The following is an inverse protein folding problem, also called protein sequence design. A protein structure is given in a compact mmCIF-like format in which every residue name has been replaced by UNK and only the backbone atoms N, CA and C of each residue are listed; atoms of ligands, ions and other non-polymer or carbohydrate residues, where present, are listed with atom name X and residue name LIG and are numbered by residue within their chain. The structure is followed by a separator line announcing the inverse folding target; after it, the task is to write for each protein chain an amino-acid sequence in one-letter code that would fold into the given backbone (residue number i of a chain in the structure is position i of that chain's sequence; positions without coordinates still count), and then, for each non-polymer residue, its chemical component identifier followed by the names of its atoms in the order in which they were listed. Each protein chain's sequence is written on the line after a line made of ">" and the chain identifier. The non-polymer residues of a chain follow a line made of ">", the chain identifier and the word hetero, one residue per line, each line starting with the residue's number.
data_IF_573495850462
#
_entry.id   IF_573495850462
#
_cell.length_a   1.000
_cell.length_b   1.000
_cell.length_c   1.000
_cell.angle_alpha   90.00
_cell.angle_beta   90.00
_cell.angle_gamma   90.00
#
_symmetry.space_group_name_H-M   'P 1'
#
loop_
_entity.id
_entity.type
_entity.pdbx_description
1 polymer ?
#
# COMPACT_ATOMS: atom_id res chain seq x y z
N UNK A 1 2.43 -20.08 -0.63
CA UNK A 1 2.73 -18.89 0.35
C UNK A 1 1.61 -18.24 0.26
N UNK A 2 1.76 -17.84 1.58
CA UNK A 2 0.82 -16.53 1.42
C UNK A 2 1.37 -14.92 1.51
N UNK A 3 1.01 -14.62 0.28
CA UNK A 3 1.85 -13.37 -0.10
C UNK A 3 1.69 -11.98 0.88
N UNK A 4 2.85 -11.36 1.17
CA UNK A 4 2.35 -10.27 2.50
C UNK A 4 1.90 -9.05 2.19
N UNK A 5 2.05 -8.98 0.84
CA UNK A 5 1.43 -7.47 -0.38
C UNK A 5 0.80 -8.40 -1.45
N UNK A 6 -0.63 -7.66 -1.87
CA UNK A 6 -0.82 -7.70 -2.99
C UNK A 6 -0.99 -6.23 -3.38
N UNK A 7 -0.27 -5.76 -5.05
CA UNK A 7 -0.32 -4.47 -5.36
C UNK A 7 -1.10 -5.05 -6.72
N UNK A 8 -1.75 -4.42 -6.69
CA UNK A 8 -2.84 -4.02 -7.58
C UNK A 8 -2.96 -2.61 -8.51
N UNK A 9 -2.60 -2.76 -10.15
CA UNK A 9 -2.26 -1.38 -10.51
C UNK A 9 -3.01 -1.57 -12.04
N UNK A 10 -3.84 -1.00 -12.11
CA UNK A 10 -5.39 -0.61 -13.34
C UNK A 10 -5.74 -2.41 -13.11
N UNK A 11 -5.85 -2.61 -12.16
CA UNK A 11 -6.61 -4.24 -11.95
C UNK A 11 -6.14 -5.18 -12.01
N UNK A 12 -4.73 -4.82 -12.50
CA UNK A 12 -3.13 -6.10 -12.36
C UNK A 12 -2.69 -6.32 -11.50
N UNK A 13 -2.49 -7.69 -10.92
CA UNK A 13 -1.69 -7.49 -10.02
C UNK A 13 -0.04 -7.35 -10.38
N UNK A 14 0.63 -6.73 -10.03
CA UNK A 14 2.32 -6.23 -9.80
C UNK A 14 3.00 -7.19 -8.88
N UNK A 15 3.89 -8.12 -9.12
CA UNK A 15 5.07 -8.57 -8.50
C UNK A 15 5.78 -8.13 -7.90
N UNK A 16 6.34 -7.82 -6.67
CA UNK A 16 7.08 -6.51 -6.11
C UNK A 16 8.47 -7.44 -5.72
N UNK A 17 9.19 -6.82 -5.87
CA UNK A 17 10.41 -7.24 -5.71
C UNK A 17 10.97 -6.92 -4.24
N UNK A 18 11.86 -7.81 -3.35
CA UNK A 18 12.26 -7.87 -1.68
C UNK A 18 12.33 -6.95 -1.16
N UNK A 19 12.63 -5.59 -2.38
CA UNK A 19 13.14 -4.12 -1.57
C UNK A 19 11.73 -3.45 -0.80
N UNK A 20 11.09 -3.26 -2.47
CA UNK A 20 9.86 -2.43 -2.52
C UNK A 20 8.60 -2.47 -1.98
N UNK A 21 8.68 -4.65 -1.79
CA UNK A 21 7.51 -5.18 -0.62
C UNK A 21 7.85 -4.86 0.91
N UNK A 22 9.20 -4.71 1.32
CA UNK A 22 9.44 -4.29 2.53
C UNK A 22 9.13 -3.10 2.77
N UNK A 23 9.22 -2.20 1.79
CA UNK A 23 9.24 -0.89 2.46
C UNK A 23 8.28 -0.20 2.04
N UNK A 24 7.54 -0.65 1.41
CA UNK A 24 5.73 -0.80 1.40
C UNK A 24 4.77 -0.93 2.54
N UNK A 25 5.38 -2.38 2.89
CA UNK A 25 4.90 -2.99 4.19
C UNK A 25 5.06 -2.38 5.27
N UNK A 26 6.56 -1.64 5.47
CA UNK A 26 6.97 -0.99 6.63
C UNK A 26 5.75 0.57 6.67
N UNK A 27 5.85 0.91 5.88
CA UNK A 27 5.24 2.56 5.46
C UNK A 27 4.21 2.81 5.38
N UNK A 28 3.38 1.27 5.06
CA UNK A 28 1.72 1.37 5.16
C UNK A 28 1.41 0.84 6.95
N UNK A 29 2.18 -0.11 7.23
CA UNK A 29 1.61 -0.33 8.48
C UNK A 29 2.28 0.63 9.56
N UNK A 30 3.08 1.03 9.75
CA UNK A 30 3.56 2.57 10.22
C UNK A 30 2.87 3.37 10.39
N UNK A 31 2.32 3.88 9.10
CA UNK A 31 1.15 4.86 9.15
C UNK A 31 -0.11 4.52 9.70
N UNK A 32 -0.63 3.01 9.35
CA UNK A 32 -1.63 2.70 10.47
C UNK A 32 -1.48 2.56 11.67
N UNK A 33 -0.60 2.28 11.99
CA UNK A 33 0.06 2.15 14.10
C UNK A 33 -0.81 3.73 13.87
N UNK A 34 0.45 4.80 13.68
CA UNK A 34 -0.06 6.21 13.94
C UNK A 34 -1.21 6.92 13.99
N UNK A 35 -2.40 6.09 13.64
CA UNK A 35 -4.12 6.36 13.52
C UNK A 35 -4.41 6.12 15.00
N UNK A 36 -3.98 5.29 15.78
CA UNK A 36 -4.21 4.70 17.06
C UNK A 36 -5.58 4.25 17.31
N UNK A 37 -5.87 3.57 16.22
CA UNK A 37 -7.00 2.67 16.19
C UNK A 37 -7.28 1.98 17.52
N UNK A 38 -8.78 1.80 17.80
CA UNK A 38 -8.93 1.39 18.88
C UNK A 38 -8.93 -0.55 19.11
N UNK A 39 -9.17 -1.08 17.99
CA UNK A 39 -8.33 -2.52 17.58
C UNK A 39 -7.38 -2.68 16.79
N UNK A 40 -6.51 -3.69 16.99
CA UNK A 40 -5.27 -3.84 15.78
C UNK A 40 -5.83 -4.68 14.71
N UNK A 41 -5.61 -4.25 13.55
CA UNK A 41 -6.23 -4.76 12.27
C UNK A 41 -5.60 -5.85 11.91
N UNK A 42 -6.29 -6.62 11.23
CA UNK A 42 -6.17 -8.12 10.73
C UNK A 42 -5.82 -7.69 9.28
N UNK A 43 -6.71 -6.71 8.68
CA UNK A 43 -6.23 -6.77 7.03
C UNK A 43 -6.14 -5.25 6.93
N UNK A 44 -5.55 -5.09 5.65
CA UNK A 44 -5.43 -3.23 5.56
C UNK A 44 -5.74 -2.97 4.17
N UNK A 45 -6.53 -2.67 3.64
CA UNK A 45 -7.14 -2.45 2.31
C UNK A 45 -7.09 -0.68 2.09
N UNK A 46 -5.88 -0.49 0.79
CA UNK A 46 -5.97 0.96 0.53
C UNK A 46 -5.95 1.57 -0.86
N UNK A 47 -6.73 1.73 -1.09
CA UNK A 47 -7.12 2.20 -2.57
C UNK A 47 -6.89 3.93 -3.29
N UNK A 48 -6.02 4.00 -4.16
CA UNK A 48 -5.30 5.30 -4.73
C UNK A 48 -5.64 5.50 -6.06
N UNK A 49 -6.67 6.83 -5.77
CA UNK A 49 -7.36 7.06 -7.52
C UNK A 49 -6.50 8.16 -7.93
N UNK A 50 -5.58 8.31 -8.89
CA UNK A 50 -4.81 8.93 -9.72
C UNK A 50 -5.68 9.62 -10.41
N UNK A 51 -6.28 11.28 -10.18
CA UNK A 51 -6.82 12.63 -11.43
C UNK A 51 -5.30 12.29 -12.45
N UNK A 52 -5.68 12.33 -13.44
CA UNK A 52 -4.99 12.74 -14.25
C UNK A 52 -4.07 14.34 -14.49
N UNK A 53 -4.80 14.66 -13.71
CA UNK A 53 -4.54 16.27 -13.69
C UNK A 53 -2.94 16.61 -12.26
N UNK A 54 -2.72 15.49 -11.94
CA UNK A 54 -1.88 15.75 -10.58
C UNK A 54 -0.27 15.31 -11.48
N UNK A 55 -0.28 15.01 -12.73
CA UNK A 55 1.49 15.17 -13.78
C UNK A 55 1.67 16.31 -14.15
N UNK A 56 1.17 17.31 -13.60
CA UNK A 56 1.11 18.81 -14.21
C UNK A 56 2.43 19.60 -12.42
N UNK A 57 3.13 19.27 -12.29
CA UNK A 57 3.93 19.75 -11.20
C UNK A 57 5.27 19.92 -11.24
N UNK A 58 5.86 20.70 -11.84
CA UNK A 58 7.30 21.21 -11.80
C UNK A 58 8.10 21.31 -13.10
#
# INVERSE_FOLDING_TARGET
>A
MVEDIVLEVNGKKVRLKDFPMRALKGTVVGFIRSLNLEEEPKEIKIEIKLNEKDSRGS
#
